data_IF_591958440629
#
_entry.id   IF_591958440629
#
_cell.length_a   1.000
_cell.length_b   1.000
_cell.length_c   1.000
_cell.angle_alpha   90.00
_cell.angle_beta   90.00
_cell.angle_gamma   90.00
#
_symmetry.space_group_name_H-M   'P 1'
#
loop_
_entity.id
_entity.type
_entity.pdbx_description
1 polymer ?
#
# COMPACT_ATOMS: atom_id res chain seq x y z
N UNK A 1 7.93 19.92 54.59
CA UNK A 1 7.02 19.08 54.15
C UNK A 1 7.10 19.10 52.66
N UNK A 2 7.28 18.26 52.06
CA UNK A 2 7.41 17.95 50.11
C UNK A 2 6.62 18.21 49.58
N UNK A 3 6.40 18.70 48.87
CA UNK A 3 5.15 18.91 47.72
C UNK A 3 5.56 17.17 47.23
N UNK A 4 4.05 16.73 47.11
CA UNK A 4 3.73 15.86 45.47
C UNK A 4 2.45 16.50 44.70
N UNK A 5 3.13 17.12 43.82
CA UNK A 5 2.60 17.61 42.63
C UNK A 5 2.47 16.57 41.99
N UNK A 6 0.89 15.73 41.66
CA UNK A 6 0.51 14.86 40.75
C UNK A 6 0.17 15.23 39.72
N UNK A 7 1.49 14.94 38.64
CA UNK A 7 1.74 15.45 37.32
C UNK A 7 0.79 14.31 36.57
N UNK A 8 -0.80 14.18 36.97
CA UNK A 8 -1.82 13.15 36.57
C UNK A 8 -1.77 13.58 35.04
N UNK A 9 -0.75 12.44 34.05
CA UNK A 9 -0.16 12.39 32.64
C UNK A 9 -1.54 12.16 32.10
N UNK A 10 -2.14 13.09 30.98
CA UNK A 10 -3.33 12.80 30.08
C UNK A 10 -3.16 11.88 29.37
N UNK A 11 -4.30 11.05 29.72
CA UNK A 11 -4.68 9.31 29.06
C UNK A 11 -4.62 10.67 27.64
N UNK A 12 -3.46 9.74 26.44
CA UNK A 12 -3.96 10.49 25.05
C UNK A 12 -5.17 9.23 24.55
N UNK A 13 -5.93 9.84 24.39
CA UNK A 13 -7.16 9.76 23.68
C UNK A 13 -7.06 9.42 22.45
N UNK A 14 -7.56 8.03 21.54
CA UNK A 14 -7.53 7.43 20.84
C UNK A 14 -8.60 8.11 19.96
N UNK A 15 -8.37 8.87 18.80
CA UNK A 15 -9.54 9.23 18.16
C UNK A 15 -9.26 8.85 16.61
N UNK A 16 -8.38 7.63 16.80
CA UNK A 16 -8.56 7.11 15.25
C UNK A 16 -9.11 6.29 15.10
N UNK A 17 -10.34 6.36 13.94
CA UNK A 17 -10.97 5.22 13.81
C UNK A 17 -10.61 3.99 12.93
N UNK A 18 -9.46 4.15 12.34
CA UNK A 18 -8.94 3.49 10.88
C UNK A 18 -7.61 3.45 11.36
N UNK A 19 -7.20 1.92 11.15
CA UNK A 19 -5.42 1.11 11.44
C UNK A 19 -4.82 2.28 9.91
N UNK A 20 -3.31 2.83 10.29
CA UNK A 20 -3.13 3.28 9.51
C UNK A 20 -2.43 3.08 7.93
N UNK A 21 -2.98 3.28 7.00
CA UNK A 21 -3.37 2.72 5.48
C UNK A 21 -4.82 2.40 5.38
N UNK A 22 -5.56 2.28 6.28
CA UNK A 22 -6.56 1.54 5.73
C UNK A 22 -7.73 2.49 5.53
N UNK A 23 -8.07 3.49 6.06
CA UNK A 23 -8.80 4.61 6.18
C UNK A 23 -9.79 4.99 4.17
N UNK A 24 -10.85 4.46 4.64
CA UNK A 24 -11.94 4.86 3.17
C UNK A 24 -11.43 6.07 2.36
N UNK A 25 -11.78 5.48 1.16
CA UNK A 25 -11.46 6.91 0.60
C UNK A 25 -12.75 7.60 0.18
N UNK A 26 -12.98 9.13 0.65
CA UNK A 26 -14.50 9.43 0.49
C UNK A 26 -14.87 9.31 -1.36
N UNK A 27 -16.63 8.98 -1.07
CA UNK A 27 -16.74 8.55 -2.28
C UNK A 27 -16.71 9.94 -3.71
N UNK A 28 -16.97 11.33 -3.31
CA UNK A 28 -16.45 12.54 -4.38
C UNK A 28 -14.94 12.96 -4.18
N UNK A 29 -14.02 11.91 -3.74
CA UNK A 29 -12.37 11.92 -4.53
C UNK A 29 -12.21 10.51 -4.98
N UNK A 30 -12.61 9.48 -4.69
CA UNK A 30 -12.48 8.18 -5.35
C UNK A 30 -13.09 8.87 -6.46
N UNK A 31 -14.62 9.30 -6.83
CA UNK A 31 -15.01 9.60 -8.31
C UNK A 31 -14.37 10.52 -9.25
N UNK A 32 -13.23 11.64 -8.65
CA UNK A 32 -12.08 12.52 -9.48
C UNK A 32 -11.07 11.22 -9.76
N UNK A 33 -10.45 10.46 -8.49
CA UNK A 33 -9.52 9.43 -8.92
C UNK A 33 -10.18 9.14 -9.72
N UNK A 34 -11.12 8.14 -9.69
CA UNK A 34 -11.73 7.28 -10.85
C UNK A 34 -11.26 8.43 -12.63
N UNK A 35 -12.22 9.55 -12.48
CA UNK A 35 -11.96 9.95 -13.56
C UNK A 35 -10.59 10.21 -14.08
N UNK A 36 -9.72 11.12 -12.91
CA UNK A 36 -8.08 11.28 -13.84
C UNK A 36 -7.57 9.75 -14.51
N UNK A 37 -7.88 8.88 -13.65
CA UNK A 37 -7.56 7.47 -13.84
C UNK A 37 -7.65 7.15 -15.50
N UNK A 38 -9.18 6.95 -16.22
CA UNK A 38 -9.85 7.28 -17.48
C UNK A 38 -8.92 7.95 -18.28
N UNK A 39 -8.66 9.34 -17.79
CA UNK A 39 -8.10 10.39 -18.51
C UNK A 39 -6.35 9.74 -19.19
N UNK A 40 -5.61 9.46 -17.82
CA UNK A 40 -4.35 8.95 -17.85
C UNK A 40 -5.12 7.67 -18.74
N UNK A 41 -5.78 6.79 -18.48
CA UNK A 41 -5.41 5.70 -19.03
C UNK A 41 -5.75 5.62 -20.74
N UNK A 42 -6.65 7.07 -21.46
CA UNK A 42 -6.65 6.85 -22.71
C UNK A 42 -5.77 7.72 -23.40
N UNK A 43 -5.40 8.48 -22.51
CA UNK A 43 -3.43 9.34 -22.87
C UNK A 43 -2.57 8.08 -23.29
N UNK A 44 -2.39 7.20 -22.34
CA UNK A 44 -1.75 5.79 -22.75
C UNK A 44 -1.74 5.60 -24.26
N UNK A 45 -3.76 4.88 -23.85
CA UNK A 45 -4.21 3.80 -24.95
C UNK A 45 -3.82 4.32 -26.26
N UNK A 46 -4.67 5.98 -25.97
CA UNK A 46 -5.63 6.81 -27.88
C UNK A 46 -4.31 7.87 -27.81
N UNK A 47 -3.73 8.11 -27.02
CA UNK A 47 -2.50 9.03 -27.51
C UNK A 47 -3.11 10.42 -27.05
N UNK A 48 -2.23 11.44 -26.71
CA UNK A 48 -2.23 12.58 -26.21
C UNK A 48 -3.28 13.41 -26.19
N UNK A 49 -4.23 13.47 -27.07
CA UNK A 49 -5.18 14.51 -27.61
C UNK A 49 -6.00 14.24 -25.93
N UNK A 50 -6.15 12.95 -25.20
CA UNK A 50 -6.79 13.02 -23.71
C UNK A 50 -6.73 13.69 -23.18
N UNK A 51 -5.62 14.13 -22.93
CA UNK A 51 -4.96 15.03 -21.77
C UNK A 51 -5.07 16.31 -21.86
N UNK A 52 -5.70 17.08 -23.22
CA UNK A 52 -5.48 18.40 -23.63
C UNK A 52 -6.87 19.13 -22.74
N UNK A 53 -6.18 19.78 -21.97
CA UNK A 53 -6.77 20.40 -20.43
C UNK A 53 -7.02 20.33 -19.37
N UNK A 54 -6.29 19.10 -19.58
CA UNK A 54 -6.48 17.99 -18.98
C UNK A 54 -5.24 17.08 -17.61
N UNK A 55 -3.87 18.18 -17.89
CA UNK A 55 -3.21 18.03 -17.44
C UNK A 55 -2.70 17.29 -15.91
N UNK A 56 -4.03 17.85 -15.48
CA UNK A 56 -3.90 17.94 -13.70
C UNK A 56 -4.08 16.14 -13.26
N UNK A 57 -4.84 15.62 -13.98
CA UNK A 57 -5.28 13.96 -14.02
C UNK A 57 -3.74 13.12 -14.10
N UNK A 58 -3.02 13.74 -14.51
CA UNK A 58 -1.49 13.10 -14.59
C UNK A 58 -1.25 13.22 -13.37
N UNK A 59 -1.27 14.49 -12.61
CA UNK A 59 -0.72 14.86 -11.06
C UNK A 59 -0.95 13.57 -10.14
N UNK A 60 -2.64 13.88 -10.26
CA UNK A 60 -3.47 12.66 -9.39
C UNK A 60 -3.00 11.08 -9.47
N UNK A 61 -3.18 10.95 -10.73
CA UNK A 61 -2.87 9.79 -11.19
C UNK A 61 -1.18 9.38 -10.30
N UNK A 62 -0.37 9.89 -10.78
CA UNK A 62 0.84 9.76 -10.28
C UNK A 62 0.79 9.92 -8.29
N UNK A 63 -0.07 10.83 -7.97
CA UNK A 63 -0.02 10.82 -6.59
C UNK A 63 -0.62 9.70 -5.93
N UNK A 64 -1.09 8.90 -6.62
CA UNK A 64 -1.56 7.56 -6.63
C UNK A 64 -0.83 6.46 -6.23
N UNK A 65 0.28 5.89 -7.32
CA UNK A 65 1.21 5.51 -7.24
C UNK A 65 2.57 5.92 -5.97
N UNK A 66 2.52 7.18 -6.14
CA UNK A 66 3.41 8.22 -4.94
C UNK A 66 3.12 7.66 -3.53
N UNK A 67 1.88 7.34 -3.56
CA UNK A 67 1.54 7.19 -1.84
C UNK A 67 1.44 5.47 -1.74
N UNK A 68 1.48 4.32 -3.03
CA UNK A 68 1.62 3.35 -2.10
C UNK A 68 3.32 2.93 -1.69
N UNK A 69 4.47 3.57 -2.07
CA UNK A 69 5.33 3.47 -1.63
C UNK A 69 5.94 4.53 -0.59
N UNK A 70 5.38 5.74 -0.66
CA UNK A 70 5.73 6.59 0.70
C UNK A 70 4.92 6.11 1.73
N UNK A 71 3.84 6.08 1.85
CA UNK A 71 3.05 4.89 2.89
C UNK A 71 2.87 6.04 3.99
N UNK A 72 2.69 7.56 4.03
CA UNK A 72 2.72 8.68 4.69
C UNK A 72 1.25 9.03 4.71
N UNK A 73 0.00 8.64 4.36
CA UNK A 73 -1.42 8.59 4.23
C UNK A 73 -1.72 7.53 4.82
N UNK A 74 -2.91 8.24 5.37
CA UNK A 74 -4.14 7.04 6.02
C UNK A 74 -4.94 5.85 5.05
N UNK A 75 -5.02 6.82 3.57
CA UNK A 75 -5.16 5.36 2.67
C UNK A 75 -4.64 4.98 1.91
N UNK A 76 -2.98 5.14 2.12
CA UNK A 76 -2.23 4.45 0.96
C UNK A 76 -2.17 3.05 0.95
N UNK A 77 -2.76 2.18 2.12
CA UNK A 77 -2.49 0.64 1.72
C UNK A 77 -4.30 0.30 0.66
N UNK A 78 -5.45 1.21 1.53
CA UNK A 78 -6.40 0.91 0.54
C UNK A 78 -6.37 1.67 -0.84
N UNK A 79 -5.52 2.62 -0.98
CA UNK A 79 -4.96 3.05 -2.46
C UNK A 79 -4.20 1.99 -3.06
N UNK A 80 -3.17 1.50 -2.47
CA UNK A 80 -2.17 0.22 -2.89
C UNK A 80 -3.19 -1.37 -3.52
N UNK A 81 -4.26 -1.60 -2.39
CA UNK A 81 -5.14 -2.59 -2.65
C UNK A 81 -5.99 -2.29 -4.12
N UNK A 82 -6.38 -1.17 -4.78
CA UNK A 82 -6.90 -0.51 -5.85
C UNK A 82 -6.39 -1.16 -6.64
N UNK A 83 -4.74 0.16 -6.59
CA UNK A 83 -3.86 -0.52 -7.82
C UNK A 83 -3.49 -1.88 -7.56
N UNK A 84 -3.78 -2.79 -7.16
CA UNK A 84 -3.48 -4.22 -7.27
C UNK A 84 -2.02 -4.86 -7.01
N UNK A 85 -1.37 -3.84 -6.01
CA UNK A 85 -0.36 -4.07 -4.94
C UNK A 85 1.05 -3.80 -5.97
N UNK A 86 1.04 -2.49 -6.31
CA UNK A 86 2.48 -2.58 -6.97
C UNK A 86 3.46 -2.51 -6.59
N UNK A 87 4.63 -3.56 -7.30
CA UNK A 87 5.84 -3.30 -6.39
C UNK A 87 6.79 -2.01 -5.89
N UNK A 88 7.49 -1.84 -5.29
CA UNK A 88 7.99 -0.47 -4.71
C UNK A 88 8.55 0.10 -6.26
N UNK A 89 9.68 -1.02 -7.03
CA UNK A 89 10.19 -0.46 -8.34
C UNK A 89 8.86 0.27 -9.00
N UNK A 90 7.92 -0.66 -9.66
CA UNK A 90 7.19 -0.60 -10.35
C UNK A 90 6.10 1.11 -10.20
N UNK A 91 5.68 1.46 -8.61
CA UNK A 91 5.18 2.50 -8.04
C UNK A 91 5.97 3.66 -8.55
N UNK A 92 7.16 3.14 -8.28
CA UNK A 92 7.78 4.33 -8.60
C UNK A 92 8.69 4.91 -10.05
N UNK A 93 8.88 4.17 -10.43
CA UNK A 93 9.24 4.28 -11.97
C UNK A 93 7.84 4.50 -12.97
N UNK A 94 6.59 4.51 -12.42
CA UNK A 94 5.44 4.70 -12.72
C UNK A 94 5.21 5.67 -12.87
N UNK A 95 5.26 6.48 -10.95
CA UNK A 95 5.53 7.56 -10.79
C UNK A 95 5.93 8.89 -11.49
N UNK A 96 7.36 8.65 -11.74
CA UNK A 96 8.09 9.47 -12.10
C UNK A 96 8.18 9.50 -13.58
N UNK A 97 7.55 8.59 -14.62
CA UNK A 97 6.96 8.18 -15.66
C UNK A 97 5.79 9.46 -16.02
N UNK A 98 4.91 9.51 -15.26
CA UNK A 98 3.88 10.16 -15.33
C UNK A 98 4.32 11.77 -15.27
N UNK A 99 5.10 11.83 -14.11
CA UNK A 99 5.39 13.26 -14.14
C UNK A 99 6.67 13.79 -15.34
N UNK A 100 7.22 13.17 -15.77
CA UNK A 100 7.58 13.27 -17.45
C UNK A 100 6.81 13.49 -18.47
N UNK A 101 5.63 12.27 -18.54
CA UNK A 101 5.12 12.67 -19.69
C UNK A 101 4.05 13.94 -19.39
N UNK A 102 3.32 14.40 -18.29
CA UNK A 102 2.92 15.49 -17.98
C UNK A 102 3.58 16.39 -18.38
N UNK A 103 5.08 16.59 -18.18
CA UNK A 103 5.72 17.58 -18.58
C UNK A 103 6.21 17.56 -20.26
N UNK A 104 6.01 16.71 -20.77
CA UNK A 104 6.40 16.68 -22.13
C UNK A 104 5.33 17.40 -22.88
N UNK A 105 3.94 16.56 -22.51
CA UNK A 105 2.37 17.58 -22.83
C UNK A 105 2.06 18.62 -22.83
N UNK A 106 2.81 19.26 -21.99
CA UNK A 106 2.96 20.79 -21.32
C UNK A 106 3.71 21.29 -22.31
N UNK A 107 4.91 20.87 -23.00
CA UNK A 107 5.95 21.80 -22.77
C UNK A 107 5.59 21.33 -25.06
N UNK A 108 5.11 20.79 -25.13
CA UNK A 108 4.21 20.08 -26.57
C UNK A 108 5.22 19.22 -27.26
N UNK A 109 6.44 18.34 -26.43
CA UNK A 109 7.14 17.68 -27.05
C UNK A 109 6.19 16.08 -26.97
N UNK A 110 5.34 16.30 -28.28
CA UNK A 110 4.94 14.98 -28.39
C UNK A 110 5.48 13.57 -28.78
N UNK A 111 6.68 14.11 -29.33
CA UNK A 111 7.76 12.74 -29.46
C UNK A 111 8.21 12.10 -27.78
N UNK A 112 8.65 12.85 -27.23
CA UNK A 112 8.91 12.33 -25.55
C UNK A 112 7.99 11.47 -24.92
N UNK A 113 6.34 12.51 -25.25
CA UNK A 113 5.45 12.36 -24.50
C UNK A 113 5.13 10.77 -25.48
N UNK A 114 4.75 10.68 -26.94
CA UNK A 114 4.60 9.17 -27.07
C UNK A 114 5.66 8.32 -26.44
N UNK A 115 6.95 8.32 -26.26
CA UNK A 115 8.04 7.47 -25.45
C UNK A 115 7.39 7.01 -23.68
N UNK A 116 7.19 8.02 -23.28
CA UNK A 116 6.61 7.94 -22.08
C UNK A 116 5.42 7.16 -21.80
N UNK A 117 4.43 7.32 -22.82
CA UNK A 117 3.22 6.61 -22.96
C UNK A 117 3.54 4.83 -23.37
N UNK A 118 4.77 4.61 -24.33
CA UNK A 118 5.14 3.24 -24.46
C UNK A 118 5.43 2.96 -23.40
N UNK A 119 6.73 3.65 -22.48
CA UNK A 119 7.35 3.28 -21.13
C UNK A 119 6.41 2.25 -20.48
N UNK A 120 4.89 2.91 -20.34
CA UNK A 120 3.70 2.95 -19.49
C UNK A 120 3.19 1.93 -20.12
N UNK A 121 3.44 1.66 -21.13
CA UNK A 121 2.55 0.12 -21.57
C UNK A 121 3.21 -0.49 -21.00
N UNK A 122 4.59 -0.79 -21.85
CA UNK A 122 5.21 -1.94 -21.16
C UNK A 122 5.51 -2.21 -19.99
N UNK A 123 5.14 -1.38 -18.67
CA UNK A 123 4.89 -1.59 -17.38
C UNK A 123 3.91 -2.00 -16.77
N UNK A 124 2.45 -2.23 -18.09
CA UNK A 124 1.26 -2.65 -17.19
C UNK A 124 0.37 -1.64 -16.83
N UNK A 125 1.31 -0.44 -16.57
CA UNK A 125 -0.01 0.68 -16.11
C UNK A 125 -1.52 0.29 -16.68
N UNK A 126 -1.48 0.64 -18.03
CA UNK A 126 -3.26 0.23 -18.29
C UNK A 126 -4.15 -0.26 -17.96
N UNK A 127 -3.74 -1.58 -17.75
CA UNK A 127 -4.16 -2.79 -17.33
C UNK A 127 -4.47 -3.01 -15.74
N UNK A 128 -3.58 -1.95 -14.99
CA UNK A 128 -3.75 -1.91 -13.71
C UNK A 128 -4.77 -0.37 -13.33
N UNK A 129 -5.06 0.52 -14.49
CA UNK A 129 -5.66 1.59 -14.52
C UNK A 129 -7.80 1.33 -14.88
N UNK A 130 -7.24 -0.12 -15.61
CA UNK A 130 -8.13 -0.53 -16.13
C UNK A 130 -9.57 -1.24 -14.97
N UNK A 131 -8.27 -2.05 -14.12
CA UNK A 131 -8.91 -2.68 -12.85
C UNK A 131 -9.27 -1.63 -11.95
N UNK A 132 -8.18 -0.20 -12.12
CA UNK A 132 -8.84 0.67 -10.51
C UNK A 132 -10.23 1.25 -11.11
N UNK A 133 -10.59 1.73 -12.21
CA UNK A 133 -11.79 2.18 -12.90
C UNK A 133 -13.01 1.33 -12.89
N UNK A 134 -12.66 -0.13 -13.24
CA UNK A 134 -13.90 -0.81 -12.72
C UNK A 134 -13.99 -1.39 -11.62
N UNK A 135 -13.17 -1.40 -10.65
CA UNK A 135 -13.19 -1.73 -9.13
C UNK A 135 -12.55 -3.25 -9.37
N UNK A 136 -12.24 -3.44 -10.23
CA UNK A 136 -11.89 -5.39 -10.53
C UNK A 136 -10.34 -5.16 -9.58
N UNK A 137 -10.77 -6.12 -8.84
CA UNK A 137 -9.41 -6.77 -8.74
C UNK A 137 -8.83 -7.87 -9.03
N UNK A 138 -7.41 -7.95 -8.70
CA UNK A 138 -6.71 -8.21 -10.31
C UNK A 138 -6.34 -10.10 -9.12
N UNK A 139 -6.73 -11.33 -9.76
CA UNK A 139 -7.00 -12.44 -9.23
C UNK A 139 -5.48 -13.10 -8.34
N UNK A 140 -5.53 -13.46 -6.90
CA UNK A 140 -4.16 -13.93 -6.65
C UNK A 140 -3.43 -15.06 -7.57
N UNK A 141 -4.05 -15.60 -8.50
CA UNK A 141 -3.48 -16.45 -9.03
C UNK A 141 -2.99 -17.40 -8.34
N UNK A 142 -3.91 -18.10 -7.38
CA UNK A 142 -3.45 -18.78 -6.24
C UNK A 142 -2.06 -18.81 -5.54
N UNK A 143 -2.35 -17.40 -5.15
CA UNK A 143 -1.25 -16.89 -3.99
C UNK A 143 -1.43 -16.48 -3.24
N UNK A 144 -1.20 -16.48 -2.26
CA UNK A 144 -1.22 -15.65 -0.94
C UNK A 144 -0.67 -14.43 -0.57
N UNK A 145 -0.63 -14.01 1.20
CA UNK A 145 0.19 -12.78 0.93
C UNK A 145 0.76 -13.20 2.86
N UNK A 146 1.88 -13.02 2.97
CA UNK A 146 1.95 -12.33 4.46
C UNK A 146 2.19 -11.00 4.78
N UNK A 147 1.91 -10.99 6.04
CA UNK A 147 1.68 -9.47 6.23
C UNK A 147 2.24 -9.43 7.64
N UNK A 148 2.90 -7.90 7.62
CA UNK A 148 3.43 -7.24 8.99
C UNK A 148 2.33 -5.94 9.48
N UNK A 149 1.47 -5.94 11.02
CA UNK A 149 0.55 -4.91 11.19
C UNK A 149 1.42 -4.22 12.22
N UNK A 150 1.79 -3.41 12.51
CA UNK A 150 1.31 -2.71 14.10
C UNK A 150 0.57 -1.49 14.38
N UNK A 151 0.53 -1.12 15.00
CA UNK A 151 -0.20 0.45 15.79
C UNK A 151 1.08 1.59 15.55
N UNK A 152 0.56 3.05 15.79
CA UNK A 152 1.19 4.43 16.10
C UNK A 152 1.84 3.77 17.14
N UNK A 153 1.11 3.57 18.40
CA UNK A 153 1.81 3.52 19.79
C UNK A 153 2.38 2.63 19.99
N UNK A 154 2.40 1.55 19.61
CA UNK A 154 3.45 0.17 19.72
C UNK A 154 3.86 0.07 18.05
N UNK A 155 5.15 0.59 17.53
CA UNK A 155 5.49 0.79 16.11
C UNK A 155 6.64 -0.95 16.09
N UNK A 156 7.21 -0.60 17.29
CA UNK A 156 7.91 -2.43 16.96
C UNK A 156 7.42 -3.80 17.76
N UNK A 157 5.78 -3.22 18.34
CA UNK A 157 4.84 -4.48 18.74
C UNK A 157 4.37 -5.24 17.22
N UNK A 158 5.09 -6.17 16.63
CA UNK A 158 4.61 -6.60 15.07
C UNK A 158 3.47 -8.09 15.19
N UNK A 159 2.87 -7.76 14.75
CA UNK A 159 1.45 -8.63 13.94
C UNK A 159 1.95 -9.41 12.84
N UNK A 160 2.65 -10.83 12.82
CA UNK A 160 2.81 -11.25 11.41
C UNK A 160 2.04 -12.46 11.32
N UNK A 161 1.68 -12.34 10.15
CA UNK A 161 0.22 -13.46 9.99
C UNK A 161 0.17 -13.82 8.50
N UNK A 162 -0.16 -14.19 7.95
CA UNK A 162 -0.59 -14.56 6.70
C UNK A 162 -1.99 -14.90 6.11
N UNK A 163 -2.07 -14.46 4.56
CA UNK A 163 -4.04 -14.81 4.07
C UNK A 163 -3.71 -15.08 2.45
N UNK A 164 -4.51 -16.06 2.04
CA UNK A 164 -4.94 -16.85 0.88
C UNK A 164 -6.41 -15.97 -0.15
N UNK A 165 -6.41 -14.82 0.76
CA UNK A 165 -7.52 -13.43 0.32
C UNK A 165 -6.82 -12.13 0.29
N UNK A 166 -7.12 -10.96 -0.34
CA UNK A 166 -6.95 -9.68 -0.12
C UNK A 166 -6.16 -9.52 1.40
N UNK A 167 -5.24 -8.94 1.05
CA UNK A 167 -4.75 -8.13 2.72
C UNK A 167 -5.47 -7.26 3.29
N UNK A 168 -5.95 -6.41 2.82
CA UNK A 168 -7.04 -5.26 2.79
C UNK A 168 -8.11 -5.43 3.83
N UNK A 169 -8.72 -6.83 2.87
CA UNK A 169 -9.88 -7.65 3.53
C UNK A 169 -9.44 -7.84 4.95
N UNK A 170 -8.45 -8.82 5.05
CA UNK A 170 -7.98 -9.74 6.22
C UNK A 170 -7.37 -8.26 7.69
N UNK A 171 -6.98 -7.40 7.05
CA UNK A 171 -6.60 -6.36 8.07
C UNK A 171 -7.78 -5.62 8.81
N UNK A 172 -8.82 -5.58 7.83
CA UNK A 172 -10.22 -5.05 8.16
C UNK A 172 -10.81 -5.86 9.42
N UNK A 173 -11.02 -7.21 8.94
CA UNK A 173 -11.36 -7.97 10.12
C UNK A 173 -10.49 -8.40 11.19
N UNK A 174 -9.39 -8.18 11.00
CA UNK A 174 -8.66 -8.26 12.65
C UNK A 174 -9.10 -7.16 13.27
N UNK A 175 -9.44 -5.77 12.61
CA UNK A 175 -9.51 -4.87 12.63
C UNK A 175 -11.22 -4.17 13.98
N UNK A 176 -12.19 -5.43 13.37
CA UNK A 176 -13.20 -5.53 13.69
C UNK A 176 -13.40 -6.50 15.15
N UNK A 177 -12.25 -6.85 15.38
CA UNK A 177 -12.56 -8.06 16.58
C UNK A 177 -13.02 -7.35 17.92
N UNK A 178 -13.42 -7.12 18.67
CA UNK A 178 -14.11 -6.76 19.95
C UNK A 178 -12.86 -6.63 21.07
N UNK A 179 -11.79 -7.06 20.78
CA UNK A 179 -10.94 -7.02 21.90
C UNK A 179 -9.59 -6.16 21.25
N UNK A 180 -10.11 -5.52 19.68
CA UNK A 180 -8.87 -4.54 19.08
C UNK A 180 -9.51 -3.05 19.93
N UNK A 181 -8.47 -2.74 20.93
CA UNK A 181 -8.84 -1.31 21.39
C UNK A 181 -8.17 -0.18 20.20
N UNK A 182 -7.57 -0.36 20.04
CA UNK A 182 -6.15 0.34 18.42
C UNK A 182 -6.30 -0.19 17.32
N UNK A 183 -6.83 0.47 16.08
CA UNK A 183 -6.99 0.07 15.26
C UNK A 183 -5.28 -0.60 14.30
N UNK A 184 -4.84 -1.34 14.38
CA UNK A 184 -4.32 -2.11 13.21
C UNK A 184 -3.44 -1.74 11.77
N UNK A 185 -2.63 -0.62 12.00
CA UNK A 185 -2.16 -0.45 10.40
C UNK A 185 -1.38 -1.42 10.11
N UNK A 186 -1.35 -1.64 8.54
CA UNK A 186 -0.43 -2.39 7.84
C UNK A 186 1.14 -1.61 7.28
N UNK A 187 2.21 -3.12 7.92
CA UNK A 187 3.37 -2.07 7.50
C UNK A 187 3.99 -2.11 6.33
N UNK A 188 3.84 -3.95 5.88
CA UNK A 188 4.03 -4.09 4.87
C UNK A 188 3.17 -5.65 4.44
N UNK A 189 3.15 -6.19 2.98
CA UNK A 189 2.64 -6.93 2.41
C UNK A 189 3.64 -7.71 1.77
N UNK A 190 4.07 -9.05 1.64
CA UNK A 190 4.87 -10.11 0.68
C UNK A 190 3.89 -10.77 -0.24
N UNK A 191 3.72 -10.81 -1.34
CA UNK A 191 2.98 -11.84 -2.48
C UNK A 191 3.70 -13.19 -2.33
N UNK A 192 3.17 -14.24 -2.05
CA UNK A 192 3.90 -15.50 -1.63
C UNK A 192 3.26 -16.91 -2.56
N UNK A 193 3.78 -17.60 -3.05
CA UNK A 193 3.58 -19.12 -3.37
C UNK A 193 3.05 -19.66 -1.30
N UNK A 194 2.23 -20.26 -1.38
CA UNK A 194 1.97 -21.58 0.32
C UNK A 194 1.74 -20.14 1.50
N UNK A 195 1.45 -19.43 1.54
CA UNK A 195 1.89 -18.18 2.35
C UNK A 195 1.49 -18.68 4.00
N UNK A 196 0.51 -19.72 3.88
CA UNK A 196 0.89 -20.61 5.25
C UNK A 196 2.04 -21.32 5.32
N UNK A 197 2.83 -21.36 5.16
CA UNK A 197 4.15 -22.35 4.95
C UNK A 197 5.26 -21.53 5.46
N UNK A 198 4.97 -20.28 4.52
CA UNK A 198 6.37 -19.09 4.71
C UNK A 198 6.31 -18.44 6.01
N UNK A 199 5.12 -18.15 6.23
CA UNK A 199 4.44 -17.11 7.62
C UNK A 199 5.00 -18.06 8.91
N UNK A 200 4.81 -19.72 8.79
CA UNK A 200 5.43 -20.67 9.95
C UNK A 200 7.48 -20.59 9.83
N UNK A 201 7.89 -20.37 8.75
CA UNK A 201 9.11 -20.67 8.69
C UNK A 201 9.40 -18.66 8.72
N UNK A 202 9.17 -17.93 8.92
CA UNK A 202 9.58 -16.27 8.93
C UNK A 202 8.77 -16.29 10.54
N UNK A 203 7.87 -17.28 11.72
CA UNK A 203 7.74 -17.13 13.03
C UNK A 203 8.89 -18.06 13.78
N UNK A 204 9.33 -19.14 12.47
CA UNK A 204 10.65 -20.03 13.38
C UNK A 204 12.14 -18.99 13.32
N UNK A 205 11.61 -18.21 12.29
CA UNK A 205 13.52 -17.52 11.95
C UNK A 205 13.42 -16.19 12.75
N UNK A 206 12.09 -15.79 13.30
CA UNK A 206 11.84 -14.72 14.32
C UNK A 206 11.20 -15.16 15.50
N UNK A 207 11.70 -16.51 16.23
CA UNK A 207 11.43 -16.93 17.22
C UNK A 207 12.04 -16.35 18.89
N UNK A 208 13.09 -16.01 18.55
CA UNK A 208 13.71 -15.05 19.63
C UNK A 208 12.91 -13.77 20.11
N UNK A 209 11.65 -13.38 19.02
CA UNK A 209 11.37 -12.17 19.07
C UNK A 209 10.59 -12.13 19.18
N UNK A 210 9.85 -13.41 19.98
CA UNK A 210 8.51 -13.69 19.48
C UNK A 210 7.81 -13.03 21.21
N UNK A 211 7.28 -12.58 21.60
CA UNK A 211 6.83 -12.28 22.72
C UNK A 211 5.50 -13.30 23.71
N UNK A 212 4.74 -13.89 22.86
CA UNK A 212 4.43 -15.36 23.40
C UNK A 212 4.63 -16.37 22.39
N UNK A 213 4.36 -17.86 22.75
CA UNK A 213 5.15 -18.70 21.89
C UNK A 213 3.95 -19.23 21.29
N UNK A 214 2.80 -18.97 21.81
CA UNK A 214 1.16 -19.35 21.20
C UNK A 214 0.56 -18.18 20.17
N UNK A 215 1.38 -17.18 20.72
CA UNK A 215 0.67 -15.98 19.33
C UNK A 215 1.89 -15.22 18.89
N UNK A 216 1.24 -14.78 17.36
CA UNK A 216 1.53 -14.82 16.28
C UNK A 216 2.07 -12.62 16.24
N UNK A 217 3.01 -12.63 18.01
CA UNK A 217 3.50 -11.09 17.99
C UNK A 217 4.71 -11.10 18.44
N UNK A 218 5.59 -9.91 17.81
CA UNK A 218 7.13 -10.00 17.63
C UNK A 218 7.35 -8.73 18.18
N UNK A 219 8.71 -8.45 18.99
CA UNK A 219 9.24 -7.58 19.69
C UNK A 219 10.20 -7.22 19.03
N UNK A 220 10.28 -6.61 17.88
CA UNK A 220 11.40 -6.44 16.92
C UNK A 220 11.28 -4.86 15.68
N UNK A 221 12.43 -4.30 15.61
CA UNK A 221 12.10 -3.20 14.52
C UNK A 221 11.54 -3.80 13.39
N UNK A 222 11.02 -2.84 12.69
CA UNK A 222 9.71 -3.39 11.55
C UNK A 222 10.87 -3.76 10.16
N UNK A 223 11.95 -2.55 10.32
CA UNK A 223 13.22 -2.89 8.81
C UNK A 223 13.83 -4.05 9.43
N UNK A 224 14.13 -4.73 10.47
CA UNK A 224 14.46 -5.91 10.64
C UNK A 224 13.97 -7.05 10.24
N UNK A 225 12.38 -6.82 10.69
CA UNK A 225 11.44 -7.86 10.13
C UNK A 225 11.48 -7.96 8.65
N UNK A 226 11.17 -7.11 7.90
CA UNK A 226 10.78 -6.79 6.88
C UNK A 226 12.15 -7.46 5.90
N UNK A 227 13.45 -7.15 6.53
CA UNK A 227 14.83 -7.74 6.16
C UNK A 227 14.51 -9.06 5.91
N UNK A 228 14.25 -9.64 6.99
CA UNK A 228 14.13 -11.00 7.02
C UNK A 228 13.01 -11.89 6.21
N UNK A 229 12.44 -11.30 6.01
CA UNK A 229 11.15 -11.50 4.75
C UNK A 229 11.25 -11.24 3.48
N UNK A 230 11.94 -10.46 3.53
CA UNK A 230 12.66 -9.66 1.86
C UNK A 230 13.38 -11.23 1.51
N UNK A 231 14.67 -11.58 2.78
CA UNK A 231 15.71 -12.85 2.18
C UNK A 231 15.04 -13.80 2.12
N UNK A 232 14.26 -14.59 2.73
CA UNK A 232 13.61 -15.53 2.68
C UNK A 232 12.62 -15.47 1.54
N UNK A 233 11.67 -14.80 1.17
CA UNK A 233 11.05 -14.11 0.01
C UNK A 233 12.05 -14.59 -1.55
N UNK A 234 13.11 -13.70 -1.51
CA UNK A 234 13.81 -14.28 -2.84
C UNK A 234 14.45 -15.71 -2.63
N UNK A 235 14.69 -16.17 -1.65
CA UNK A 235 15.66 -17.38 -1.62
C UNK A 235 14.44 -18.41 -1.97
N UNK A 236 13.29 -18.59 -1.64
CA UNK A 236 12.11 -19.51 -1.97
C UNK A 236 11.15 -19.24 -3.20
N UNK A 237 11.78 -18.10 -4.00
CA UNK A 237 11.48 -17.78 -5.25
C UNK A 237 12.23 -19.12 -6.81
#
# INVERSE_FOLDING_TARGET
MESRSQAGGQVKRIEQKWGFGLAPIKPDVQRGRVEAAKTVLATITQGHHAALGRLDDLSTVKGLFTRTYKKDQWDWFTVCAQLGYPPFREARQTSSTLQHLRRCLRDGNWQAATEAATALRAAGVPDRLSNFVTGTSAPLAGRGFVYVLSTREAPEMLKIGYTNRDPLTRAKEINSATGVIIPWGVRGTWKVAHARRVEGDIHALLADYRIRKDREFFQVPFAEAARVIDEYVVEVR
#
